data_IF_517308766653
#
_entry.id   IF_517308766653
#
_cell.length_a   1.000
_cell.length_b   1.000
_cell.length_c   1.000
_cell.angle_alpha   90.00
_cell.angle_beta   90.00
_cell.angle_gamma   90.00
#
_symmetry.space_group_name_H-M   'P 1'
#
loop_
_entity.id
_entity.type
_entity.pdbx_description
1 polymer ?
#
# COMPACT_ATOMS: atom_id res chain seq x y z
N UNK A 1 -4.25 17.54 58.87
CA UNK A 1 -3.88 17.01 57.72
C UNK A 1 -2.73 18.52 57.02
N UNK A 2 -1.85 18.12 56.62
CA UNK A 2 -0.71 19.64 56.13
C UNK A 2 -1.11 19.76 55.15
N UNK A 3 -1.24 21.64 54.83
CA UNK A 3 -1.28 21.56 53.68
C UNK A 3 -0.63 21.07 52.59
N UNK A 4 0.39 20.77 52.83
CA UNK A 4 1.51 19.87 51.75
C UNK A 4 1.37 19.11 51.24
N UNK A 5 0.22 18.13 52.00
CA UNK A 5 -0.27 16.69 51.80
C UNK A 5 -1.29 16.92 51.10
N UNK A 6 -2.07 17.73 50.93
CA UNK A 6 -3.70 18.60 49.88
C UNK A 6 -3.32 19.02 48.76
N UNK A 7 -1.95 19.64 48.78
CA UNK A 7 -1.43 19.87 47.46
C UNK A 7 -0.63 18.75 46.70
N UNK A 8 0.12 18.13 46.91
CA UNK A 8 0.90 16.36 46.98
C UNK A 8 -1.09 15.64 46.17
N UNK A 9 -1.85 15.83 46.76
CA UNK A 9 -2.85 15.25 46.47
C UNK A 9 -3.36 15.23 45.31
N UNK A 10 -3.67 16.51 45.20
CA UNK A 10 -4.49 17.81 44.28
C UNK A 10 -3.50 17.39 42.90
N UNK A 11 -2.37 17.65 43.22
CA UNK A 11 -1.63 17.39 41.69
C UNK A 11 -1.47 15.84 41.23
N UNK A 12 -1.55 15.22 42.13
CA UNK A 12 -1.89 13.86 41.85
C UNK A 12 -2.98 13.22 41.34
N UNK A 13 -3.85 13.86 41.41
CA UNK A 13 -5.10 13.54 40.82
C UNK A 13 -4.93 13.92 39.49
N UNK A 14 -4.50 15.73 39.74
CA UNK A 14 -4.18 16.39 38.36
C UNK A 14 -3.86 15.28 37.11
N UNK A 15 -1.94 14.96 37.34
CA UNK A 15 -1.71 14.28 36.75
C UNK A 15 -2.12 13.03 36.06
N UNK A 16 -2.83 12.18 36.94
CA UNK A 16 -3.72 10.87 36.73
C UNK A 16 -4.75 11.37 35.78
N UNK A 17 -5.93 11.95 35.70
CA UNK A 17 -6.37 12.83 34.77
C UNK A 17 -5.86 13.06 33.66
N UNK A 18 -5.31 13.84 33.34
CA UNK A 18 -4.22 13.99 31.92
C UNK A 18 -3.56 12.64 31.57
N UNK A 19 -2.82 12.00 32.05
CA UNK A 19 -2.64 10.77 31.43
C UNK A 19 -3.88 10.19 30.97
N UNK A 20 -5.03 9.77 31.77
CA UNK A 20 -6.13 9.13 31.18
C UNK A 20 -6.65 9.63 29.90
N UNK A 21 -6.68 10.88 29.83
CA UNK A 21 -7.26 11.43 28.87
C UNK A 21 -6.34 10.96 27.50
N UNK A 22 -5.00 11.75 27.46
CA UNK A 22 -3.82 11.44 26.31
C UNK A 22 -4.29 9.81 25.94
N UNK A 23 -4.15 9.16 27.07
CA UNK A 23 -4.53 7.45 26.66
C UNK A 23 -5.79 7.09 26.26
N UNK A 24 -6.82 7.65 26.41
CA UNK A 24 -7.88 7.47 25.80
C UNK A 24 -8.01 8.00 24.42
N UNK A 25 -7.39 9.23 24.30
CA UNK A 25 -7.35 9.51 22.75
C UNK A 25 -6.58 9.12 21.81
N UNK A 26 -5.20 8.70 22.43
CA UNK A 26 -4.13 7.72 21.73
C UNK A 26 -4.87 6.68 21.58
N UNK A 27 -5.91 5.87 22.20
CA UNK A 27 -6.45 4.43 22.01
C UNK A 27 -8.03 5.01 20.87
N UNK A 28 -8.07 5.90 20.73
CA UNK A 28 -9.23 6.43 19.92
C UNK A 28 -8.56 6.85 18.13
N UNK A 29 -7.30 7.21 18.64
CA UNK A 29 -6.60 7.73 17.67
C UNK A 29 -6.09 6.54 16.73
N UNK A 30 -5.76 5.28 17.11
CA UNK A 30 -5.50 3.81 17.34
C UNK A 30 -6.87 2.99 16.76
N UNK A 31 -7.86 3.11 17.12
CA UNK A 31 -8.92 2.34 17.15
C UNK A 31 -9.73 2.66 15.79
N UNK A 32 -9.34 3.81 14.83
CA UNK A 32 -10.27 4.62 13.63
C UNK A 32 -9.16 3.73 12.70
N UNK A 33 -9.20 2.79 12.19
CA UNK A 33 -9.31 2.27 11.22
C UNK A 33 -9.48 0.70 11.50
N UNK A 34 -10.71 0.39 11.70
CA UNK A 34 -11.37 -1.51 10.89
C UNK A 34 -10.73 -1.19 9.54
N UNK A 35 -9.57 -0.81 8.77
CA UNK A 35 -9.62 -1.42 7.61
C UNK A 35 -10.45 -2.47 7.02
N UNK A 36 -11.80 -2.57 6.59
CA UNK A 36 -12.51 -3.00 5.86
C UNK A 36 -10.93 -3.48 4.73
N UNK A 37 -10.79 -5.04 4.80
CA UNK A 37 -10.04 -5.27 3.75
C UNK A 37 -10.98 -5.69 2.92
N UNK A 38 -11.29 -4.76 1.96
CA UNK A 38 -12.48 -5.35 1.01
C UNK A 38 -11.38 -5.72 -0.16
N UNK A 39 -12.35 -7.13 -0.46
CA UNK A 39 -11.33 -7.90 -1.81
C UNK A 39 -11.72 -6.93 -2.75
N UNK A 40 -10.72 -6.05 -3.26
CA UNK A 40 -10.79 -4.99 -4.58
C UNK A 40 -10.68 -6.15 -5.49
N UNK A 41 -11.69 -5.36 -6.51
CA UNK A 41 -12.28 -6.01 -7.52
C UNK A 41 -10.62 -6.05 -8.31
N UNK A 42 -10.07 -7.17 -9.14
CA UNK A 42 -8.76 -7.84 -9.70
C UNK A 42 -8.30 -6.86 -10.80
N UNK A 43 -9.42 -5.98 -10.98
CA UNK A 43 -9.66 -4.73 -12.37
C UNK A 43 -8.62 -3.48 -11.83
N UNK A 44 -8.71 -3.09 -10.79
CA UNK A 44 -7.71 -2.16 -10.39
C UNK A 44 -6.27 -2.84 -10.37
N UNK A 45 -5.97 -3.58 -10.18
CA UNK A 45 -4.60 -3.58 -9.66
C UNK A 45 -4.05 -3.87 -11.06
N UNK A 46 -4.87 -4.92 -11.61
CA UNK A 46 -4.95 -5.43 -13.42
C UNK A 46 -3.95 -4.22 -14.22
N UNK A 47 -4.80 -3.08 -14.32
CA UNK A 47 -4.70 -2.11 -15.02
C UNK A 47 -2.68 -1.63 -14.93
N UNK A 48 -2.42 -1.74 -13.17
CA UNK A 48 -0.91 -1.19 -13.26
C UNK A 48 -0.08 -2.25 -13.22
N UNK A 49 -0.07 -3.70 -13.33
CA UNK A 49 0.29 -4.79 -13.81
C UNK A 49 0.39 -4.84 -15.40
N UNK A 50 -0.51 -4.13 -16.29
CA UNK A 50 -1.14 -4.14 -17.46
C UNK A 50 0.31 -3.04 -17.90
N UNK A 51 -0.06 -2.25 -17.16
CA UNK A 51 0.78 -0.85 -17.59
C UNK A 51 2.13 -1.53 -17.93
N UNK A 52 2.68 -2.33 -16.76
CA UNK A 52 4.34 -2.48 -16.47
C UNK A 52 4.20 -3.58 -17.27
N UNK A 53 3.73 -4.55 -17.76
CA UNK A 53 3.86 -5.64 -18.83
C UNK A 53 4.24 -4.94 -20.18
N UNK A 54 2.92 -4.17 -20.52
CA UNK A 54 2.55 -3.60 -21.50
C UNK A 54 3.70 -2.63 -22.13
N UNK A 55 4.62 -2.32 -21.33
CA UNK A 55 6.17 -1.12 -21.47
C UNK A 55 7.04 -2.13 -21.89
N UNK A 56 6.96 -3.33 -21.70
CA UNK A 56 8.37 -4.12 -21.73
C UNK A 56 7.97 -5.07 -22.85
N UNK A 57 6.81 -4.71 -23.27
CA UNK A 57 6.53 -6.10 -24.56
C UNK A 57 6.02 -5.25 -25.71
N UNK A 58 6.42 -5.36 -27.12
CA UNK A 58 6.80 -4.73 -28.38
C UNK A 58 5.48 -3.96 -28.80
N UNK A 59 5.85 -2.80 -28.66
CA UNK A 59 5.22 -1.67 -29.25
C UNK A 59 3.60 -1.18 -28.44
N UNK A 60 4.11 -0.30 -27.43
CA UNK A 60 2.83 0.62 -27.79
C UNK A 60 1.41 0.56 -27.73
N UNK A 61 0.68 -0.43 -27.92
CA UNK A 61 -0.47 -0.78 -28.15
C UNK A 61 -1.06 -0.76 -26.54
N UNK A 62 -2.09 -0.53 -26.38
CA UNK A 62 -3.13 -1.14 -25.25
C UNK A 62 -2.97 -2.50 -25.25
N UNK A 63 -3.00 -2.77 -24.07
CA UNK A 63 -3.17 -4.21 -23.94
C UNK A 63 -4.62 -4.85 -24.88
N UNK A 64 -4.49 -5.62 -25.38
CA UNK A 64 -5.19 -6.34 -26.46
C UNK A 64 -6.65 -6.86 -25.07
N UNK A 65 -7.67 -6.90 -25.13
CA UNK A 65 -8.95 -7.66 -24.23
C UNK A 65 -8.57 -8.66 -23.93
N UNK A 66 -7.69 -9.79 -24.79
CA UNK A 66 -7.31 -10.72 -25.02
C UNK A 66 -6.18 -11.37 -23.57
N UNK A 67 -5.47 -10.02 -23.36
CA UNK A 67 -4.27 -10.26 -22.60
C UNK A 67 -4.72 -9.90 -21.34
N UNK A 68 -5.67 -9.06 -20.87
CA UNK A 68 -6.93 -8.61 -20.11
C UNK A 68 -7.36 -9.87 -18.79
N UNK A 69 -7.81 -11.17 -19.82
CA UNK A 69 -8.06 -12.51 -19.25
C UNK A 69 -6.78 -13.07 -18.65
N UNK A 70 -5.63 -13.25 -18.87
CA UNK A 70 -4.25 -14.13 -18.93
C UNK A 70 -3.82 -13.28 -17.50
N UNK A 71 -3.91 -11.87 -17.28
CA UNK A 71 -3.51 -11.25 -15.59
C UNK A 71 -4.98 -11.24 -14.96
N UNK A 72 -5.96 -11.48 -15.58
CA UNK A 72 -7.20 -11.99 -14.25
C UNK A 72 -6.70 -13.18 -13.77
N UNK A 73 -6.45 -14.65 -14.97
CA UNK A 73 -6.06 -15.73 -14.49
C UNK A 73 -4.70 -15.82 -13.69
N UNK A 74 -3.50 -14.94 -13.32
CA UNK A 74 -2.53 -14.45 -13.12
C UNK A 74 -2.18 -14.13 -11.63
N UNK A 75 -3.73 -13.03 -11.25
CA UNK A 75 -3.81 -12.43 -10.03
C UNK A 75 -4.83 -13.71 -9.17
N UNK A 76 -4.00 -14.46 -7.93
CA UNK A 76 -4.84 -15.38 -7.54
C UNK A 76 -5.31 -14.72 -6.17
N UNK A 77 -4.80 -13.30 -5.67
CA UNK A 77 -5.59 -12.70 -4.13
C UNK A 77 -5.13 -11.52 -4.23
N UNK A 78 -6.36 -10.63 -4.57
CA UNK A 78 -6.10 -9.25 -4.05
C UNK A 78 -6.67 -8.52 -2.96
N UNK A 79 -6.46 -7.42 -2.50
CA UNK A 79 -6.73 -6.69 -1.02
C UNK A 79 -6.37 -5.56 -1.53
N UNK A 80 -7.05 -4.36 -1.03
CA UNK A 80 -6.80 -3.07 -1.47
C UNK A 80 -7.89 -2.32 -0.65
N UNK A 81 -7.51 -0.81 -0.53
CA UNK A 81 -7.81 0.09 0.05
C UNK A 81 -8.42 1.18 -0.82
N UNK A 82 -9.99 1.18 -1.29
CA UNK A 82 -9.50 2.52 -2.24
C UNK A 82 -10.94 3.69 -1.66
N UNK A 83 -11.25 4.86 -0.99
CA UNK A 83 -11.76 5.49 -0.64
C UNK A 83 -13.46 5.75 -0.66
N UNK A 84 -13.77 4.87 -1.71
CA UNK A 84 -15.44 4.42 -1.92
C UNK A 84 -15.52 3.55 -1.13
N UNK A 85 -14.49 2.60 0.13
CA UNK A 85 -14.65 2.00 1.26
C UNK A 85 -14.39 3.01 3.00
N UNK A 86 -14.34 4.25 2.26
CA UNK A 86 -14.47 5.02 3.71
C UNK A 86 -12.70 5.09 4.49
N UNK A 87 -12.15 4.71 3.63
CA UNK A 87 -10.83 5.36 3.83
C UNK A 87 -10.12 6.70 2.86
N UNK A 88 -10.23 7.79 4.31
CA UNK A 88 -9.90 9.30 3.76
C UNK A 88 -8.55 9.60 3.21
N UNK A 89 -7.69 8.34 2.66
CA UNK A 89 -6.51 8.75 2.52
C UNK A 89 -5.99 9.50 1.53
N UNK A 90 -4.65 10.04 1.23
CA UNK A 90 -4.08 11.82 0.70
C UNK A 90 -4.12 11.35 -0.75
N UNK A 91 -5.30 11.01 -1.06
CA UNK A 91 -5.56 10.96 -2.53
C UNK A 91 -4.97 9.30 -3.30
N UNK A 92 -4.61 8.32 -2.42
CA UNK A 92 -3.73 7.18 -2.60
C UNK A 92 -4.82 6.17 -2.44
N UNK A 93 -4.40 5.14 -3.70
CA UNK A 93 -5.39 3.81 -3.51
C UNK A 93 -3.86 2.65 -3.19
N UNK A 94 -4.20 1.88 -2.22
CA UNK A 94 -2.96 0.98 -1.84
C UNK A 94 -3.75 -0.37 -2.19
N UNK A 95 -2.83 -1.42 -3.09
CA UNK A 95 -3.19 -2.51 -3.35
C UNK A 95 -1.93 -3.52 -2.69
N UNK A 96 -2.43 -4.70 -2.69
CA UNK A 96 -1.54 -6.23 -2.45
C UNK A 96 -2.08 -7.42 -3.20
N UNK A 97 -1.02 -7.56 -3.99
CA UNK A 97 -1.94 -9.11 -4.58
C UNK A 97 -0.92 -9.66 -4.67
N UNK A 98 -1.28 -10.88 -5.07
CA UNK A 98 -0.48 -12.33 -4.93
C UNK A 98 -0.49 -12.86 -6.00
N UNK A 99 0.40 -13.05 -7.05
CA UNK A 99 0.42 -13.59 -8.76
C UNK A 99 0.88 -15.16 -8.48
N UNK A 100 0.29 -15.53 -9.96
CA UNK A 100 0.64 -17.18 -10.36
C UNK A 100 2.15 -16.92 -10.21
N UNK A 101 3.20 -17.40 -10.40
CA UNK A 101 4.74 -18.13 -10.35
C UNK A 101 4.77 -17.67 -11.89
N UNK A 102 3.88 -17.82 -12.68
CA UNK A 102 4.33 -17.44 -14.12
C UNK A 102 3.87 -16.07 -14.14
N UNK A 103 3.39 -15.32 -13.67
CA UNK A 103 3.06 -13.92 -13.96
C UNK A 103 3.93 -13.18 -13.01
N UNK A 104 4.40 -14.04 -12.13
CA UNK A 104 5.54 -13.19 -11.02
C UNK A 104 6.82 -13.00 -11.73
N UNK A 105 7.14 -14.07 -12.90
CA UNK A 105 8.22 -14.40 -13.18
C UNK A 105 8.26 -13.40 -14.54
N UNK A 106 7.16 -13.31 -15.32
CA UNK A 106 7.12 -12.48 -16.36
C UNK A 106 7.30 -10.64 -15.67
N UNK A 107 6.43 -10.63 -15.07
CA UNK A 107 6.98 -9.45 -14.25
C UNK A 107 8.37 -8.85 -13.87
N UNK A 108 8.93 -9.61 -13.49
CA UNK A 108 10.21 -9.52 -12.65
C UNK A 108 11.25 -9.37 -14.06
N UNK A 109 10.98 -10.17 -15.57
CA UNK A 109 11.74 -10.27 -16.31
C UNK A 109 11.40 -8.45 -17.52
N UNK A 110 10.63 -8.59 -16.97
CA UNK A 110 10.03 -6.82 -17.47
C UNK A 110 10.73 -6.19 -16.69
N UNK A 111 10.50 -5.91 -15.62
CA UNK A 111 11.47 -4.87 -14.51
C UNK A 111 12.75 -4.91 -14.26
N UNK A 112 12.95 -6.13 -14.51
CA UNK A 112 14.69 -6.26 -14.61
C UNK A 112 15.38 -5.65 -15.80
N UNK A 113 14.24 -5.73 -17.29
CA UNK A 113 14.85 -5.12 -18.15
C UNK A 113 15.10 -3.24 -18.26
N UNK A 114 13.59 -3.51 -17.67
CA UNK A 114 13.15 -1.54 -17.32
C UNK A 114 13.63 -0.87 -15.94
N UNK A 115 14.36 -1.58 -14.92
CA UNK A 115 14.76 -1.21 -13.87
C UNK A 115 16.34 -0.48 -13.87
N UNK A 116 16.98 -0.68 -15.00
CA UNK A 116 17.71 0.94 -15.62
C UNK A 116 17.04 1.76 -15.49
N UNK A 117 15.92 2.29 -14.84
CA UNK A 117 15.76 3.82 -15.98
C UNK A 117 14.79 4.47 -15.04
N UNK A 118 14.31 4.00 -14.08
CA UNK A 118 13.98 4.75 -12.85
C UNK A 118 13.37 4.47 -11.79
N UNK A 119 14.22 4.01 -10.75
CA UNK A 119 13.99 3.77 -9.46
C UNK A 119 13.74 4.86 -8.99
N UNK A 120 12.26 5.00 -8.09
CA UNK A 120 11.64 5.78 -7.33
C UNK A 120 12.22 6.17 -6.31
N UNK A 121 13.16 7.48 -6.07
CA UNK A 121 13.94 7.77 -4.62
C UNK A 121 13.27 7.42 -3.55
N UNK A 122 12.04 7.67 -3.78
CA UNK A 122 11.14 7.64 -2.33
C UNK A 122 9.53 6.75 -2.65
N UNK A 123 9.35 5.46 -2.05
CA UNK A 123 8.35 4.77 -2.38
C UNK A 123 7.27 5.78 -1.37
N UNK A 124 5.98 6.24 -2.22
CA UNK A 124 4.89 6.85 -1.06
C UNK A 124 4.31 5.55 -0.48
N UNK A 125 4.77 6.02 0.89
CA UNK A 125 4.33 5.45 2.08
C UNK A 125 3.29 5.94 3.56
N UNK A 126 3.59 7.36 3.29
CA UNK A 126 2.46 8.15 4.39
C UNK A 126 1.44 7.69 4.93
N UNK A 127 0.20 7.63 4.29
CA UNK A 127 -1.21 6.98 5.12
C UNK A 127 -1.23 5.68 4.75
N UNK A 128 -0.05 4.71 4.31
CA UNK A 128 -0.39 3.47 4.30
C UNK A 128 -1.43 2.77 5.29
N UNK A 129 -1.82 1.97 4.66
CA UNK A 129 -2.84 1.01 5.74
C UNK A 129 -1.70 -0.04 6.42
N UNK A 130 -2.61 0.00 7.60
CA UNK A 130 -1.70 -1.37 8.94
C UNK A 130 -1.17 -2.39 8.23
N UNK A 131 -1.87 -2.88 7.05
CA UNK A 131 -1.09 -4.07 6.16
C UNK A 131 -0.74 -3.95 5.41
N UNK A 132 -0.27 -2.72 5.36
CA UNK A 132 0.55 -2.62 3.88
C UNK A 132 1.99 -2.33 4.70
N UNK A 133 3.14 -3.04 3.33
CA UNK A 133 4.55 -2.74 4.16
C UNK A 133 5.01 -1.72 4.51
N UNK A 134 5.38 -1.28 5.78
CA UNK A 134 6.48 0.25 5.91
C UNK A 134 7.88 0.08 5.71
N UNK A 135 8.30 -1.54 5.53
CA UNK A 135 9.44 -1.77 5.32
C UNK A 135 9.87 -2.90 3.75
N UNK A 136 10.11 -2.52 3.12
CA UNK A 136 10.53 -3.85 2.04
C UNK A 136 11.97 -4.72 1.79
N UNK A 137 11.59 -5.75 1.54
CA UNK A 137 13.13 -6.84 1.72
C UNK A 137 14.17 -6.03 0.90
N UNK A 138 15.12 -6.08 1.01
CA UNK A 138 16.26 -5.95 0.26
C UNK A 138 16.37 -6.46 -0.79
N UNK A 139 16.31 -5.75 -2.15
CA UNK A 139 16.84 -6.13 -3.26
C UNK A 139 15.32 -6.17 -4.33
N UNK A 140 14.46 -5.29 -3.58
CA UNK A 140 12.86 -5.33 -3.93
C UNK A 140 13.25 -4.52 -4.92
N UNK A 141 12.54 -4.47 -6.58
CA UNK A 141 12.10 -3.79 -7.83
C UNK A 141 10.93 -2.91 -7.57
N UNK A 142 11.76 -1.56 -7.73
CA UNK A 142 10.83 -0.44 -7.22
C UNK A 142 10.35 -0.06 -8.72
N UNK A 143 9.27 0.16 -9.41
CA UNK A 143 8.52 0.47 -10.76
C UNK A 143 7.80 1.83 -10.63
N UNK A 144 8.19 3.00 -10.96
CA UNK A 144 6.75 4.13 -11.41
C UNK A 144 6.18 4.02 -12.68
N UNK A 145 4.70 3.76 -12.43
CA UNK A 145 4.41 3.76 -13.75
C UNK A 145 3.78 5.21 -14.36
N UNK A 146 4.14 5.48 -15.76
CA UNK A 146 4.90 6.89 -16.08
C UNK A 146 3.60 7.99 -16.10
N UNK A 147 2.03 7.69 -16.32
CA UNK A 147 1.46 8.95 -16.78
C UNK A 147 0.18 9.05 -15.94
N UNK A 148 0.34 8.05 -14.60
CA UNK A 148 -1.04 7.62 -13.41
C UNK A 148 -0.63 7.84 -12.49
N UNK A 149 1.04 7.88 -12.04
CA UNK A 149 1.83 8.03 -11.02
C UNK A 149 1.20 7.00 -10.09
N UNK A 150 1.65 5.98 -10.29
CA UNK A 150 1.69 4.38 -10.06
C UNK A 150 2.76 4.01 -9.47
N UNK A 151 3.51 3.10 -8.53
CA UNK A 151 4.25 2.91 -8.07
C UNK A 151 3.88 0.85 -7.55
N UNK A 152 5.24 0.61 -7.96
CA UNK A 152 4.81 -1.46 -7.53
C UNK A 152 6.23 -1.58 -7.27
N UNK A 153 6.21 -2.07 -5.87
CA UNK A 153 6.99 -3.03 -5.44
C UNK A 153 7.19 -4.19 -5.56
N UNK A 154 8.11 -5.15 -6.09
CA UNK A 154 8.10 -6.17 -6.24
C UNK A 154 9.23 -7.19 -5.30
N UNK A 155 9.50 -7.81 -4.43
CA UNK A 155 10.59 -8.28 -4.09
C UNK A 155 11.08 -9.13 -4.59
N UNK A 156 12.43 -10.03 -4.21
CA UNK A 156 12.82 -10.77 -4.60
C UNK A 156 12.76 -12.65 -4.33
N UNK A 157 12.49 -13.09 -5.16
CA UNK A 157 11.55 -14.49 -4.05
C UNK A 157 10.47 -14.62 -3.58
N UNK A 158 9.27 -13.35 -3.73
CA UNK A 158 8.31 -13.63 -3.22
C UNK A 158 7.52 -13.37 -4.42
N UNK A 159 5.88 -14.19 -4.39
CA UNK A 159 4.82 -13.84 -5.25
C UNK A 159 3.55 -13.20 -4.98
N UNK A 160 4.09 -12.02 -3.76
CA UNK A 160 3.29 -10.72 -3.55
C UNK A 160 4.11 -9.60 -3.70
N UNK A 161 3.05 -8.82 -4.96
CA UNK A 161 3.46 -7.37 -5.18
C UNK A 161 2.29 -6.59 -4.38
N UNK A 162 3.18 -4.77 -3.88
CA UNK A 162 2.40 -4.33 -3.37
C UNK A 162 2.58 -2.81 -4.80
N UNK A 163 0.92 -2.27 -4.19
CA UNK A 163 0.81 -1.23 -5.78
C UNK A 163 0.45 0.30 -5.39
N UNK A 164 0.73 1.37 -5.36
CA UNK A 164 0.00 2.22 -5.07
C UNK A 164 -0.15 3.45 -5.93
N UNK A 165 -1.52 3.50 -6.09
CA UNK A 165 -1.60 4.58 -7.46
C UNK A 165 -2.08 6.00 -6.42
N UNK A 166 -1.57 6.96 -6.91
CA UNK A 166 -1.82 8.46 -6.68
C UNK A 166 -3.30 8.76 -7.81
N UNK A 167 -4.16 8.86 -7.37
CA UNK A 167 -5.66 9.43 -8.24
C UNK A 167 -5.09 10.87 -8.18
N UNK A 168 -5.27 11.41 -9.76
CA UNK A 168 -5.42 12.68 -10.39
C UNK A 168 -6.85 13.04 -10.42
#
# INVERSE_FOLDING_TARGET
>A
MTKKRLVVSILGTLVLALVLVVAVEVWRLNQGTKVQTVSVAPSQVKAVVAAVLGRGGVGGEEMSRGDDSRLVAGIIEARGVSESGGFHGDGMDWYEAKLSPELTLELKQVLEREASREQPSEFPLGNAPDWFPRTFPSGTLFYKGGKRLEWLALPPGEDRIWVVRMRT
#
